data_IF_341029733046
#
_entry.id   IF_341029733046
#
_cell.length_a   1.000
_cell.length_b   1.000
_cell.length_c   1.000
_cell.angle_alpha   90.00
_cell.angle_beta   90.00
_cell.angle_gamma   90.00
#
_symmetry.space_group_name_H-M   'P 1'
#
loop_
_entity.id
_entity.type
_entity.pdbx_description
1 polymer ?
#
# COMPACT_ATOMS: atom_id res chain seq x y z
N UNK A 1 1.67 1.61 16.10
CA UNK A 1 0.35 1.43 14.61
C UNK A 1 -0.60 1.16 15.56
N UNK A 2 -2.22 1.61 14.83
CA UNK A 2 -3.06 1.24 15.46
C UNK A 2 -4.61 0.94 14.48
N UNK A 3 -4.56 -0.10 15.06
CA UNK A 3 -5.46 -1.05 14.10
C UNK A 3 -7.12 -0.57 14.68
N UNK A 4 -7.72 -0.82 13.38
CA UNK A 4 -9.73 -0.03 13.60
C UNK A 4 -10.36 0.06 12.26
N UNK A 5 -12.01 0.10 12.71
CA UNK A 5 -12.33 -0.48 12.07
C UNK A 5 -12.83 -2.04 11.61
N UNK A 6 -13.38 -2.59 12.82
CA UNK A 6 -13.20 -4.58 12.52
C UNK A 6 -14.43 -4.78 11.16
N UNK A 7 -13.89 -5.79 11.01
CA UNK A 7 -14.75 -6.37 9.80
C UNK A 7 -16.51 -6.97 10.73
N UNK A 8 -17.10 -6.80 9.71
CA UNK A 8 -18.65 -7.22 10.68
C UNK A 8 -19.65 -7.94 10.17
N UNK A 9 -20.88 -8.30 10.84
CA UNK A 9 -21.59 -9.26 9.67
C UNK A 9 -21.26 -10.24 8.51
N UNK A 10 -21.83 -9.68 7.36
CA UNK A 10 -21.52 -10.57 6.56
C UNK A 10 -20.18 -10.50 6.06
N UNK A 11 -19.24 -9.31 6.07
CA UNK A 11 -17.71 -9.14 5.75
C UNK A 11 -16.79 -9.59 6.46
N UNK A 12 -17.46 -10.45 7.67
CA UNK A 12 -16.23 -11.32 8.85
C UNK A 12 -16.78 -12.65 8.88
N UNK A 13 -17.98 -13.10 8.30
CA UNK A 13 -18.52 -14.10 7.35
C UNK A 13 -17.25 -14.52 6.14
N UNK A 14 -17.26 -13.48 5.55
CA UNK A 14 -17.17 -14.18 4.03
C UNK A 14 -15.20 -13.83 4.31
N UNK A 15 -14.60 -12.92 4.68
CA UNK A 15 -12.94 -13.48 4.51
C UNK A 15 -12.45 -13.07 5.92
N UNK A 16 -13.01 -13.68 6.88
CA UNK A 16 -12.90 -14.23 8.60
C UNK A 16 -12.72 -12.26 9.43
N UNK A 17 -12.21 -13.07 10.42
CA UNK A 17 -12.01 -11.39 11.22
C UNK A 17 -10.82 -10.63 11.05
N UNK A 18 -10.62 -9.67 11.10
CA UNK A 18 -10.10 -8.52 10.58
C UNK A 18 -9.99 -6.78 10.61
N UNK A 19 -9.28 -6.11 10.19
CA UNK A 19 -9.20 -4.62 10.71
C UNK A 19 -9.48 -4.14 8.88
N UNK A 20 -10.27 -3.26 8.69
CA UNK A 20 -10.49 -2.42 7.70
C UNK A 20 -9.71 -1.19 7.69
N UNK A 21 -8.99 -0.84 8.62
CA UNK A 21 -7.73 0.14 8.36
C UNK A 21 -6.73 0.40 9.37
N UNK A 22 -5.45 0.18 9.31
CA UNK A 22 -4.58 0.00 9.98
C UNK A 22 -4.34 1.73 9.48
N UNK A 23 -3.38 2.67 11.02
CA UNK A 23 -2.36 3.86 11.02
C UNK A 23 -1.03 3.63 11.28
N UNK A 24 0.09 4.27 10.99
CA UNK A 24 0.75 4.27 11.59
C UNK A 24 0.89 5.83 11.74
N UNK A 25 1.19 5.73 13.29
CA UNK A 25 0.88 6.82 14.33
C UNK A 25 2.95 7.21 14.76
N UNK A 26 3.28 8.55 14.03
CA UNK A 26 4.28 9.18 13.95
C UNK A 26 4.53 9.64 15.77
N UNK A 27 5.76 9.66 15.79
CA UNK A 27 6.42 10.56 17.16
C UNK A 27 5.84 12.15 17.45
N UNK A 28 5.34 12.24 16.32
CA UNK A 28 4.63 13.50 16.03
C UNK A 28 2.97 13.50 16.73
N UNK A 29 2.52 12.59 16.98
CA UNK A 29 0.94 12.35 16.92
C UNK A 29 0.25 12.47 15.69
N UNK A 30 1.16 12.56 14.32
CA UNK A 30 0.47 12.59 12.83
C UNK A 30 0.12 11.09 12.64
N UNK A 31 -0.79 10.44 12.55
CA UNK A 31 -1.53 9.48 12.10
C UNK A 31 -0.98 9.58 10.41
N UNK A 32 -0.64 8.42 10.05
CA UNK A 32 -0.71 8.05 8.45
C UNK A 32 -1.29 6.82 8.15
N UNK A 33 -2.50 6.73 7.32
CA UNK A 33 -3.43 5.81 6.92
C UNK A 33 -2.28 4.64 6.02
N UNK A 34 -2.29 3.48 5.80
CA UNK A 34 -1.64 2.34 5.40
C UNK A 34 -2.11 1.86 4.18
N UNK A 35 -2.21 1.74 3.07
CA UNK A 35 -3.04 1.62 1.96
C UNK A 35 -4.32 2.40 1.67
N UNK A 36 -4.53 3.73 1.79
CA UNK A 36 -5.74 4.28 2.36
C UNK A 36 -6.61 4.52 0.53
N UNK A 37 -5.81 4.24 -0.25
CA UNK A 37 -6.34 4.07 -1.61
C UNK A 37 -7.22 2.57 -1.86
N UNK A 38 -6.47 1.83 -1.09
CA UNK A 38 -6.97 0.31 -1.03
C UNK A 38 -7.99 -0.21 0.14
N UNK A 39 -8.98 0.86 0.79
CA UNK A 39 -9.56 0.77 2.42
C UNK A 39 -10.95 -0.26 1.90
N UNK A 40 -10.84 -1.06 2.49
CA UNK A 40 -12.01 -2.36 2.58
C UNK A 40 -13.77 -1.29 1.82
N UNK A 41 -14.09 -1.81 0.93
CA UNK A 41 -15.14 -1.21 0.21
C UNK A 41 -16.61 -2.71 -0.12
N UNK A 42 -17.10 -2.14 -0.63
CA UNK A 42 -18.15 -2.85 -0.86
C UNK A 42 -17.83 -4.67 -1.77
N UNK A 43 -17.09 -3.99 -2.98
CA UNK A 43 -16.24 -4.52 -3.94
C UNK A 43 -14.60 -5.38 -3.60
N UNK A 44 -14.52 -4.77 -2.04
CA UNK A 44 -13.42 -5.63 -1.73
C UNK A 44 -12.20 -4.46 -1.00
N UNK A 45 -10.86 -4.69 -0.97
CA UNK A 45 -9.96 -3.84 -0.23
C UNK A 45 -8.80 -4.53 0.43
N UNK A 46 -7.80 -3.65 1.04
CA UNK A 46 -6.72 -4.56 1.85
C UNK A 46 -7.72 -4.62 3.14
N UNK A 47 -7.53 -5.91 3.97
CA UNK A 47 -7.70 -6.45 5.46
C UNK A 47 -6.89 -6.90 6.26
N UNK A 48 -6.15 -6.32 7.36
CA UNK A 48 -5.37 -6.39 7.98
C UNK A 48 -6.03 -7.40 9.12
N UNK A 49 -5.09 -8.42 9.26
CA UNK A 49 -5.57 -9.74 10.14
C UNK A 49 -5.36 -9.14 11.39
N UNK A 50 -6.62 -9.91 12.75
CA UNK A 50 -6.56 -9.34 13.29
C UNK A 50 -5.68 -10.03 14.99
N UNK A 51 -5.83 -11.37 14.25
CA UNK A 51 -5.08 -11.43 15.87
C UNK A 51 -3.40 -11.58 15.46
N UNK A 52 -2.83 -10.85 14.36
CA UNK A 52 -1.50 -11.32 14.08
C UNK A 52 -1.04 -9.44 14.06
N UNK A 53 0.38 -10.04 15.61
CA UNK A 53 1.03 -8.98 15.64
C UNK A 53 1.69 -8.59 14.30
N UNK A 54 2.35 -7.56 14.00
CA UNK A 54 3.44 -7.18 13.55
C UNK A 54 4.54 -7.64 13.74
N UNK A 55 5.11 -8.60 12.60
CA UNK A 55 6.50 -8.89 13.28
C UNK A 55 7.88 -7.63 12.38
N UNK A 56 8.36 -7.13 14.28
CA UNK A 56 8.79 -5.73 14.26
C UNK A 56 10.39 -7.21 14.07
N UNK A 57 11.07 -6.09 13.56
CA UNK A 57 12.71 -6.76 13.11
C UNK A 57 13.45 -6.18 14.79
N UNK A 58 14.30 -6.85 15.15
CA UNK A 58 15.44 -6.62 16.47
C UNK A 58 15.49 -5.68 16.38
N UNK A 59 15.85 -4.84 15.64
CA UNK A 59 16.16 -3.20 15.71
C UNK A 59 15.48 -2.48 15.32
N UNK A 60 13.92 -2.56 15.21
CA UNK A 60 12.60 -1.62 15.26
C UNK A 60 12.74 -1.51 14.18
N UNK A 61 13.46 -1.37 13.06
CA UNK A 61 13.79 -0.65 11.95
C UNK A 61 12.43 -0.57 10.47
N UNK A 62 12.07 -2.26 10.87
CA UNK A 62 11.42 -2.91 9.77
C UNK A 62 9.98 -3.79 10.58
N UNK A 63 8.40 -3.68 10.15
CA UNK A 63 7.62 -4.20 10.89
C UNK A 63 6.75 -5.06 9.48
N UNK A 64 6.88 -6.35 9.47
CA UNK A 64 6.11 -6.61 8.45
C UNK A 64 4.42 -7.16 8.99
N UNK A 65 3.45 -6.88 8.18
CA UNK A 65 1.98 -6.39 8.06
C UNK A 65 1.66 -8.16 7.94
N UNK A 66 0.63 -8.57 7.92
CA UNK A 66 -0.16 -9.65 7.33
C UNK A 66 -1.09 -8.94 6.51
N UNK A 67 -1.49 -9.04 5.32
CA UNK A 67 -2.78 -7.91 5.02
C UNK A 67 -3.37 -8.99 3.76
N UNK A 68 -4.72 -9.29 3.62
CA UNK A 68 -5.34 -9.70 2.70
C UNK A 68 -6.18 -8.62 1.64
N UNK A 69 -5.48 -9.08 0.90
CA UNK A 69 -5.88 -8.10 -0.38
C UNK A 69 -7.63 -9.02 -1.49
N UNK A 70 -8.52 -8.52 -0.45
CA UNK A 70 -9.95 -9.17 -1.23
C UNK A 70 -10.66 -8.44 -2.03
N UNK A 71 -11.47 -9.19 -2.94
CA UNK A 71 -12.17 -8.56 -3.79
C UNK A 71 -13.41 -8.95 -4.39
N UNK A 72 -13.69 -8.83 -4.78
CA UNK A 72 -15.38 -9.95 -5.27
C UNK A 72 -15.32 -10.10 -7.14
N UNK A 73 -14.83 -11.26 -7.35
CA UNK A 73 -14.75 -11.44 -8.83
C UNK A 73 -15.97 -11.42 -9.56
N UNK A 74 -16.47 -10.51 -10.81
CA UNK A 74 -18.00 -10.57 -11.32
C UNK A 74 -17.52 -11.53 -12.67
N UNK A 75 -18.36 -13.08 -12.51
CA UNK A 75 -17.91 -14.05 -13.13
C UNK A 75 -18.78 -13.68 -14.61
N UNK A 76 -19.40 -12.71 -14.82
CA UNK A 76 -20.36 -12.62 -15.87
C UNK A 76 -21.65 -13.33 -15.82
N UNK A 77 -22.25 -12.87 -17.02
CA UNK A 77 -23.52 -13.55 -16.96
C UNK A 77 -24.20 -14.66 -16.32
N UNK A 78 -23.42 -15.61 -16.28
CA UNK A 78 -23.74 -17.12 -16.17
C UNK A 78 -23.01 -17.68 -14.68
N UNK A 79 -22.51 -16.71 -14.22
CA UNK A 79 -21.92 -17.18 -12.98
C UNK A 79 -22.23 -16.83 -11.59
N UNK A 80 -21.47 -17.41 -10.18
CA UNK A 80 -21.89 -17.12 -9.04
C UNK A 80 -20.58 -16.22 -8.45
N UNK A 81 -20.66 -15.08 -8.46
CA UNK A 81 -19.93 -14.14 -7.71
C UNK A 81 -18.92 -14.81 -6.17
N UNK A 82 -17.77 -14.67 -6.93
CA UNK A 82 -16.96 -15.55 -6.26
C UNK A 82 -15.63 -15.26 -5.10
N UNK A 83 -15.78 -14.38 -4.04
CA UNK A 83 -14.74 -13.70 -2.99
C UNK A 83 -13.61 -14.49 -3.62
N UNK A 84 -12.28 -13.17 -3.96
CA UNK A 84 -11.30 -13.61 -4.41
C UNK A 84 -10.19 -12.64 -3.29
N UNK A 85 -9.30 -13.31 -2.93
CA UNK A 85 -8.28 -12.68 -1.73
C UNK A 85 -7.27 -13.65 -1.85
N UNK A 86 -6.12 -12.69 -1.71
CA UNK A 86 -4.67 -13.25 -1.65
C UNK A 86 -3.65 -12.20 -0.46
N UNK A 87 -3.00 -13.43 0.17
CA UNK A 87 -2.04 -12.60 1.51
C UNK A 87 -1.41 -12.26 0.67
N UNK A 88 -0.78 -11.52 0.98
CA UNK A 88 0.33 -10.24 1.13
C UNK A 88 1.37 -9.94 2.28
N UNK A 89 2.40 -9.54 2.47
CA UNK A 89 3.11 -9.48 3.27
C UNK A 89 3.82 -8.06 3.74
N UNK A 90 3.12 -6.90 3.55
CA UNK A 90 4.54 -5.69 3.58
C UNK A 90 5.22 -5.61 4.36
N UNK A 91 6.46 -5.05 3.98
CA UNK A 91 7.26 -4.38 5.04
C UNK A 91 7.07 -3.02 5.10
N UNK A 92 6.85 -2.40 6.29
CA UNK A 92 7.21 -0.96 6.61
C UNK A 92 8.38 -0.67 7.40
N UNK A 93 9.00 0.45 6.66
CA UNK A 93 10.22 0.88 7.19
C UNK A 93 9.52 1.87 8.61
N UNK A 94 9.37 1.69 9.33
CA UNK A 94 9.11 2.46 10.68
C UNK A 94 9.04 3.50 11.26
N UNK A 95 10.53 3.73 10.48
CA UNK A 95 11.03 5.78 11.07
C UNK A 95 10.08 6.11 9.65
N UNK A 96 10.62 5.64 8.69
CA UNK A 96 9.55 6.69 7.04
C UNK A 96 8.02 6.51 7.32
N UNK A 97 7.93 5.55 7.91
CA UNK A 97 5.96 4.95 7.57
C UNK A 97 6.36 4.73 5.77
N UNK A 98 7.61 4.16 5.15
CA UNK A 98 7.41 3.81 3.69
C UNK A 98 7.24 2.19 3.74
N UNK A 99 6.54 1.76 3.44
CA UNK A 99 6.00 0.46 2.51
C UNK A 99 7.16 -0.16 1.65
N UNK A 100 8.23 -0.48 1.79
CA UNK A 100 9.46 -1.08 0.83
C UNK A 100 8.89 -1.92 0.15
N UNK A 101 8.35 -3.15 0.64
CA UNK A 101 8.02 -3.93 -0.44
C UNK A 101 6.53 -5.48 0.20
N UNK A 102 6.04 -5.45 -0.68
CA UNK A 102 4.91 -6.31 -0.22
C UNK A 102 4.98 -7.61 -1.35
N UNK A 103 5.65 -8.18 -0.30
CA UNK A 103 5.73 -10.10 -0.78
C UNK A 103 4.34 -10.88 -0.34
N UNK A 104 4.29 -12.12 -1.31
CA UNK A 104 3.40 -13.31 -0.81
C UNK A 104 3.92 -14.48 -1.25
N UNK A 105 3.10 -15.31 -0.53
CA UNK A 105 3.16 -16.87 -0.64
C UNK A 105 4.12 -17.24 0.16
N UNK A 106 5.70 -18.15 -0.15
CA UNK A 106 6.77 -18.53 0.88
C UNK A 106 7.24 -17.52 1.91
N UNK A 107 7.87 -16.26 1.24
CA UNK A 107 8.12 -15.49 2.07
C UNK A 107 7.63 -14.63 2.99
N UNK A 108 5.87 -14.76 3.37
CA UNK A 108 5.32 -14.31 3.91
C UNK A 108 5.24 -15.19 5.29
N UNK A 109 5.81 -16.39 4.92
CA UNK A 109 5.74 -17.69 6.11
C UNK A 109 7.19 -17.13 7.42
N UNK A 110 7.73 -16.38 6.52
CA UNK A 110 9.53 -16.20 7.69
C UNK A 110 9.18 -15.51 9.13
N UNK A 111 10.60 -15.18 9.13
CA UNK A 111 10.08 -14.31 10.34
C UNK A 111 11.70 -13.75 10.50
N UNK A 112 11.72 -12.64 11.65
CA UNK A 112 13.04 -12.22 12.11
C UNK A 112 13.67 -13.05 12.51
N UNK A 113 14.90 -12.95 12.29
CA UNK A 113 16.11 -13.21 13.47
C UNK A 113 15.96 -12.82 14.78
N UNK A 114 16.70 -13.07 15.78
CA UNK A 114 16.46 -13.09 17.09
C UNK A 114 17.78 -11.67 17.25
N UNK A 115 18.53 -11.96 16.45
CA UNK A 115 20.16 -10.80 16.40
C UNK A 115 20.60 -9.74 15.64
N UNK A 116 19.35 -9.99 14.24
CA UNK A 116 19.91 -8.99 13.40
C UNK A 116 18.63 -9.02 12.31
N UNK A 117 18.40 -7.73 11.96
CA UNK A 117 17.19 -7.45 10.78
C UNK A 117 17.81 -8.00 9.31
N UNK A 118 17.41 -9.62 9.86
CA UNK A 118 17.84 -10.95 9.04
C UNK A 118 15.95 -12.03 8.73
N UNK A 119 15.58 -11.56 7.79
CA UNK A 119 14.39 -12.14 7.56
C UNK A 119 14.39 -13.47 7.09
N UNK A 120 14.23 -14.59 7.91
CA UNK A 120 14.87 -15.91 7.52
C UNK A 120 13.39 -17.01 7.36
N UNK A 121 13.37 -17.50 6.17
CA UNK A 121 12.43 -18.83 5.60
C UNK A 121 12.56 -20.00 5.60
N UNK A 122 12.39 -20.80 6.24
CA UNK A 122 12.68 -22.11 6.23
C UNK A 122 12.69 -23.23 4.88
N UNK A 123 13.75 -23.03 4.19
CA UNK A 123 13.76 -23.91 3.16
C UNK A 123 13.90 -23.10 1.74
N UNK A 124 13.97 -21.79 2.25
CA UNK A 124 14.42 -21.07 0.71
C UNK A 124 15.83 -20.67 0.79
N UNK A 125 15.89 -20.58 -0.83
CA UNK A 125 17.39 -20.71 -1.08
C UNK A 125 17.83 -19.25 -1.76
N UNK A 126 17.01 -18.15 -1.92
CA UNK A 126 17.31 -17.17 -2.47
C UNK A 126 17.44 -16.24 -0.90
N UNK A 127 17.85 -15.17 -1.23
CA UNK A 127 17.82 -13.96 -0.18
C UNK A 127 16.58 -12.97 0.17
N UNK A 128 16.51 -14.15 1.28
CA UNK A 128 14.56 -13.58 1.74
C UNK A 128 14.89 -11.60 2.32
N UNK A 129 15.98 -11.74 2.95
CA UNK A 129 16.12 -10.26 3.87
C UNK A 129 16.06 -9.46 2.62
N UNK A 130 16.70 -9.27 1.58
CA UNK A 130 16.94 -8.75 0.84
C UNK A 130 15.21 -8.40 -0.09
N UNK A 131 14.74 -9.70 -0.08
CA UNK A 131 13.12 -9.52 -1.22
C UNK A 131 12.33 -8.76 0.27
N UNK A 132 12.47 -8.69 1.17
CA UNK A 132 11.35 -8.13 2.10
C UNK A 132 11.88 -7.10 2.49
N UNK A 133 13.12 -6.13 2.50
CA UNK A 133 13.76 -5.30 2.60
C UNK A 133 14.05 -3.90 1.86
N UNK A 134 14.23 -4.19 0.35
CA UNK A 134 14.98 -3.73 -0.92
C UNK A 134 13.38 -2.95 -1.41
N UNK A 135 13.18 -1.78 -1.80
CA UNK A 135 12.43 -0.92 -2.03
C UNK A 135 12.29 -1.56 -3.74
N UNK A 136 10.82 -2.36 -4.00
CA UNK A 136 10.35 -2.50 -5.28
C UNK A 136 9.52 -1.96 -6.24
N UNK A 137 8.67 -1.28 -5.20
CA UNK A 137 7.79 -0.30 -5.89
C UNK A 137 8.15 1.42 -6.91
N UNK A 138 7.41 1.68 -7.99
CA UNK A 138 8.25 2.48 -8.84
C UNK A 138 7.74 4.40 -7.67
N UNK A 139 8.44 5.08 -7.97
CA UNK A 139 9.08 6.30 -7.49
C UNK A 139 8.46 7.15 -8.56
N UNK A 140 8.29 8.36 -7.81
CA UNK A 140 7.29 8.99 -8.86
C UNK A 140 7.48 9.99 -10.42
N UNK A 141 8.74 9.77 -10.70
CA UNK A 141 9.27 9.73 -11.67
C UNK A 141 8.59 8.74 -13.05
N UNK A 142 8.90 7.41 -12.06
CA UNK A 142 9.29 6.05 -12.63
C UNK A 142 7.51 6.05 -13.15
N UNK A 143 6.82 6.05 -12.18
CA UNK A 143 5.36 6.01 -12.18
C UNK A 143 4.80 6.80 -13.36
N UNK A 144 4.92 8.14 -12.98
CA UNK A 144 4.63 9.41 -14.17
C UNK A 144 4.60 8.64 -15.71
N UNK A 145 6.19 8.01 -15.69
CA UNK A 145 6.46 7.83 -17.46
C UNK A 145 5.83 6.32 -17.44
N UNK A 146 6.05 5.34 -16.54
CA UNK A 146 4.94 4.19 -17.08
C UNK A 146 3.78 4.51 -17.12
N UNK A 147 2.73 5.33 -16.35
CA UNK A 147 1.31 5.85 -16.93
C UNK A 147 1.18 6.56 -18.02
N UNK A 148 2.33 7.33 -18.43
CA UNK A 148 2.44 7.84 -19.90
C UNK A 148 2.57 6.95 -21.15
N UNK A 149 3.59 5.95 -20.84
CA UNK A 149 3.54 4.95 -21.50
C UNK A 149 2.11 4.28 -21.53
N UNK A 150 1.45 3.88 -20.64
CA UNK A 150 0.06 3.04 -20.24
C UNK A 150 -0.96 4.17 -21.78
N UNK A 151 -0.71 5.63 -20.84
CA UNK A 151 -1.57 6.29 -21.95
C UNK A 151 -1.58 5.83 -23.47
N UNK A 152 -0.56 5.76 -24.14
CA UNK A 152 0.11 5.37 -25.96
C UNK A 152 -0.66 4.70 -26.35
N UNK A 153 -0.26 3.82 -25.34
CA UNK A 153 -1.23 2.16 -25.38
C UNK A 153 -2.55 1.96 -26.07
N UNK A 154 -2.99 2.40 -24.32
CA UNK A 154 -4.90 2.31 -24.20
C UNK A 154 -5.03 3.93 -23.63
N UNK A 155 -5.25 4.79 -24.57
CA UNK A 155 -5.99 5.63 -24.04
C UNK A 155 -6.69 6.10 -22.35
N UNK A 156 -7.36 4.57 -22.28
CA UNK A 156 -8.09 4.82 -21.08
C UNK A 156 -7.04 4.31 -19.94
N UNK A 157 -6.22 4.08 -20.25
CA UNK A 157 -5.05 4.12 -19.04
C UNK A 157 -5.57 5.03 -17.61
N UNK A 158 -5.74 4.50 -16.71
CA UNK A 158 -5.87 5.17 -15.48
C UNK A 158 -4.62 5.19 -14.41
N UNK A 159 -4.44 6.22 -14.13
CA UNK A 159 -3.22 7.01 -12.85
C UNK A 159 -3.53 6.00 -11.72
N UNK A 160 -4.71 5.86 -11.05
CA UNK A 160 -4.78 4.92 -10.07
C UNK A 160 -4.49 3.37 -10.18
N UNK A 161 -4.62 3.04 -11.08
CA UNK A 161 -3.70 1.79 -11.17
C UNK A 161 -2.35 1.76 -10.69
N UNK A 162 -1.59 2.24 -11.23
CA UNK A 162 -0.08 2.33 -11.59
C UNK A 162 0.17 2.88 -9.85
N UNK A 163 -0.82 3.40 -9.50
CA UNK A 163 -0.47 3.92 -7.78
C UNK A 163 -0.93 2.75 -6.58
N UNK A 164 -2.22 1.94 -7.33
CA UNK A 164 -2.52 0.30 -6.17
C UNK A 164 -0.98 -0.07 -6.75
N UNK A 165 -0.60 -0.27 -7.22
CA UNK A 165 0.84 -1.08 -7.79
C UNK A 165 1.67 -0.73 -6.99
N UNK A 166 2.02 0.25 -6.56
CA UNK A 166 2.72 1.29 -5.70
C UNK A 166 2.56 1.57 -4.19
N UNK A 167 1.56 0.57 -3.67
CA UNK A 167 0.92 0.47 -2.60
C UNK A 167 0.39 1.84 -1.94
N UNK A 168 0.09 2.51 -3.37
CA UNK A 168 -1.05 3.77 -3.15
C UNK A 168 0.27 5.37 -3.24
N UNK A 169 -0.59 6.13 -3.63
CA UNK A 169 -0.03 7.45 -3.20
C UNK A 169 0.94 8.16 -2.12
N UNK A 170 0.01 7.82 -0.81
CA UNK A 170 0.57 8.26 0.31
C UNK A 170 1.99 7.27 0.29
N UNK A 171 2.29 6.07 -0.01
CA UNK A 171 3.69 4.92 0.05
C UNK A 171 4.33 6.19 -0.67
N UNK A 172 4.10 6.25 -2.26
CA UNK A 172 5.21 6.88 -2.86
C UNK A 172 5.65 8.12 -1.52
N UNK A 173 5.08 9.08 -1.70
CA UNK A 173 4.94 10.06 -0.54
C UNK A 173 5.77 10.02 0.59
N UNK A 174 5.92 8.49 1.16
CA UNK A 174 6.37 8.49 1.99
C UNK A 174 7.89 7.84 2.31
N UNK A 175 8.38 6.70 0.67
CA UNK A 175 9.30 6.02 0.04
C UNK A 175 10.57 7.46 -0.51
N UNK A 176 9.49 8.12 -1.12
CA UNK A 176 10.02 9.17 -2.00
C UNK A 176 9.79 10.56 -2.29
N UNK A 177 9.92 11.25 -0.74
CA UNK A 177 9.59 12.82 -0.57
C UNK A 177 9.87 13.64 -1.77
N UNK A 178 9.00 14.96 -1.93
CA UNK A 178 8.93 15.50 -2.77
C UNK A 178 10.30 16.70 -2.72
N UNK A 179 10.92 16.45 -3.96
CA UNK A 179 12.50 17.18 -3.94
C UNK A 179 12.34 17.64 -5.25
N UNK A 180 13.74 18.20 -5.44
CA UNK A 180 13.55 19.27 -6.79
C UNK A 180 13.46 18.30 -8.12
N UNK A 181 13.99 16.71 -8.19
CA UNK A 181 14.29 15.72 -9.44
C UNK A 181 12.65 15.13 -9.66
N UNK A 182 11.75 15.06 -8.04
CA UNK A 182 10.74 14.29 -8.58
C UNK A 182 8.90 15.37 -8.37
N UNK A 183 9.36 16.77 -8.26
CA UNK A 183 8.19 17.27 -7.69
C UNK A 183 7.53 17.88 -9.13
N UNK A 184 8.06 18.27 -9.82
CA UNK A 184 7.51 17.93 -11.51
C UNK A 184 6.55 16.90 -11.87
N UNK A 185 7.08 15.75 -11.49
CA UNK A 185 5.85 14.54 -11.66
C UNK A 185 5.06 14.42 -10.49
N UNK A 186 5.20 14.81 -9.34
CA UNK A 186 4.12 15.08 -8.08
C UNK A 186 3.01 15.78 -8.48
N UNK A 187 3.54 17.03 -9.30
CA UNK A 187 2.13 18.16 -9.71
C UNK A 187 1.53 17.37 -11.14
N UNK A 188 2.20 16.48 -11.91
CA UNK A 188 1.31 15.92 -13.52
C UNK A 188 0.59 14.54 -12.65
N UNK A 189 1.29 13.77 -11.96
CA UNK A 189 0.37 12.93 -11.14
C UNK A 189 -1.31 13.48 -10.20
N UNK A 190 -0.56 14.90 -9.39
CA UNK A 190 -1.64 15.44 -8.99
C UNK A 190 -2.68 15.95 -9.92
N UNK A 191 -2.34 16.17 -11.27
CA UNK A 191 -3.04 16.73 -12.28
C UNK A 191 -4.08 16.09 -12.89
N UNK A 192 -3.58 14.77 -12.85
CA UNK A 192 -4.41 13.14 -13.67
C UNK A 192 -5.20 13.39 -12.59
N UNK A 193 -4.71 13.26 -11.33
CA UNK A 193 -5.85 12.35 -10.75
C UNK A 193 -7.19 12.91 -10.31
N UNK A 194 -7.15 14.69 -10.29
CA UNK A 194 -8.43 15.28 -10.59
C UNK A 194 -9.01 15.17 -11.75
N UNK A 195 -8.41 14.85 -12.55
CA UNK A 195 -9.10 14.40 -14.23
C UNK A 195 -9.48 13.23 -13.95
N UNK A 196 -8.79 12.38 -13.74
CA UNK A 196 -9.84 11.19 -13.06
C UNK A 196 -10.80 11.22 -11.76
N UNK A 197 -10.85 12.45 -11.19
CA UNK A 197 -11.74 12.57 -10.07
C UNK A 197 -11.36 12.37 -8.57
N UNK A 198 -10.28 12.02 -8.89
CA UNK A 198 -9.51 11.71 -7.34
C UNK A 198 -9.12 12.64 -6.55
N UNK A 199 -9.83 13.35 -6.06
CA UNK A 199 -9.93 15.42 -5.78
C UNK A 199 -8.80 14.70 -4.31
N UNK A 200 -8.87 13.79 -3.60
CA UNK A 200 -8.03 13.55 -2.44
C UNK A 200 -7.20 13.76 -2.09
N UNK A 201 -6.31 12.66 -3.31
CA UNK A 201 -5.19 12.35 -3.48
C UNK A 201 -4.36 13.27 -4.04
N UNK A 202 -4.94 14.24 -5.30
CA UNK A 202 -4.27 15.33 -5.74
C UNK A 202 -3.88 16.41 -4.74
N UNK A 203 -5.38 16.82 -3.49
CA UNK A 203 -5.16 17.66 -2.63
C UNK A 203 -3.90 17.42 -1.66
N UNK A 204 -3.87 16.18 -1.44
CA UNK A 204 -2.61 15.60 -0.47
C UNK A 204 -1.35 15.94 -1.07
N UNK A 205 -1.08 15.40 -2.05
CA UNK A 205 -0.22 15.59 -3.16
C UNK A 205 0.28 17.80 -3.11
N UNK A 206 -0.99 17.94 -3.60
CA UNK A 206 -0.61 19.85 -3.48
C UNK A 206 -0.41 20.57 -2.39
N UNK A 207 -0.60 19.90 -1.27
CA UNK A 207 -0.49 20.30 0.37
C UNK A 207 1.17 19.81 0.46
N UNK A 208 1.16 18.85 0.14
CA UNK A 208 2.83 18.61 0.40
C UNK A 208 4.03 19.42 -0.33
N UNK A 209 3.43 19.24 -1.83
CA UNK A 209 4.34 20.21 -2.32
C UNK A 209 4.16 21.83 -2.34
N UNK A 210 3.35 22.20 -1.24
CA UNK A 210 2.98 23.21 -0.32
C UNK A 210 2.33 24.72 -1.78
N UNK A 211 1.66 24.22 -2.28
CA UNK A 211 1.00 25.15 -2.86
C UNK A 211 -0.36 25.58 -2.43
N UNK A 212 -0.17 26.85 -2.51
CA UNK A 212 -1.12 27.78 -1.39
C UNK A 212 -2.35 27.70 -1.97
N UNK A 213 -3.38 27.18 -1.85
CA UNK A 213 -4.99 27.90 -1.27
C UNK A 213 -5.52 26.70 -1.59
N UNK A 214 -6.48 26.51 -0.09
CA UNK A 214 -8.14 26.37 -0.18
C UNK A 214 -8.54 26.96 1.15
N UNK A 215 -8.18 28.51 1.51
CA UNK A 215 -9.15 29.60 2.51
C UNK A 215 -10.15 30.29 1.03
N UNK A 216 -10.91 29.18 1.05
CA UNK A 216 -12.37 29.86 0.60
C UNK A 216 -13.50 29.66 1.00
#
# INVERSE_FOLDING_TARGET
MIFSLPLKGREAKTFGPGWKRAVLEEASGRETPLFPMESFASMGGVIFARDYSPRVSPSGRYAVLDVLRAGVVDPGPSGTAEDSGRQYCPVLDTASGCIVSMQTGELCGGNWSEKADEWIVTGYEYDATKAMTQYEFSGANELWNQFQKSVKLNGSASIRQHLVDSAGLINIMKCEPPNASNRASYSSIARQLVREGDRNDAAYIEKELGFKKYER
#
